data_IF_331075945491
#
_entry.id   IF_331075945491
#
_cell.length_a   1.000
_cell.length_b   1.000
_cell.length_c   1.000
_cell.angle_alpha   90.00
_cell.angle_beta   90.00
_cell.angle_gamma   90.00
#
_symmetry.space_group_name_H-M   'P 1'
#
loop_
_entity.id
_entity.type
_entity.pdbx_description
1 polymer ?
#
# COMPACT_ATOMS: atom_id res chain seq x y z
N UNK A 1 18.48 4.70 1.02
CA UNK A 1 16.94 4.02 1.63
C UNK A 1 16.17 5.18 0.20
N UNK A 2 14.98 4.83 -0.35
CA UNK A 2 14.61 6.01 -1.23
C UNK A 2 13.18 5.99 -1.45
N UNK A 3 12.66 7.20 -1.62
CA UNK A 3 11.05 7.00 -0.78
C UNK A 3 10.37 6.54 -2.72
N UNK A 4 10.74 7.01 -3.41
CA UNK A 4 10.38 6.32 -4.61
C UNK A 4 11.88 5.84 -5.91
N UNK A 5 11.67 4.62 -6.28
CA UNK A 5 12.99 4.02 -6.63
C UNK A 5 12.73 4.11 -8.13
N UNK A 6 11.63 3.95 -8.34
CA UNK A 6 10.76 4.67 -9.91
C UNK A 6 11.33 5.92 -10.52
N UNK A 7 11.94 7.28 -9.88
CA UNK A 7 11.81 8.57 -10.72
C UNK A 7 13.17 8.41 -10.76
N UNK A 8 14.25 7.42 -10.19
CA UNK A 8 15.75 7.24 -10.88
C UNK A 8 16.26 6.94 -12.09
N UNK A 9 16.17 8.27 -12.89
CA UNK A 9 16.68 7.66 -14.46
C UNK A 9 17.05 6.72 -14.76
N UNK A 10 18.59 6.73 -14.24
CA UNK A 10 19.12 4.98 -13.98
C UNK A 10 18.98 3.71 -13.27
N UNK A 11 17.59 4.03 -13.46
CA UNK A 11 17.20 2.68 -12.54
C UNK A 11 17.05 1.41 -12.62
N UNK A 12 16.89 0.94 -14.50
CA UNK A 12 16.99 -0.02 -15.31
C UNK A 12 18.49 -0.87 -15.59
N UNK A 13 19.46 0.53 -15.63
CA UNK A 13 20.65 -0.01 -15.65
C UNK A 13 21.68 -0.07 -14.21
N UNK A 14 21.11 0.66 -13.38
CA UNK A 14 21.13 -0.07 -12.16
C UNK A 14 21.14 -1.44 -11.53
N UNK A 15 19.53 -1.61 -11.52
CA UNK A 15 19.12 -2.89 -11.18
C UNK A 15 19.80 -4.09 -12.43
N UNK A 16 20.51 -3.82 -13.38
CA UNK A 16 20.84 -4.59 -14.23
C UNK A 16 22.62 -5.11 -13.64
N UNK A 17 23.33 -4.25 -13.55
CA UNK A 17 24.78 -4.25 -12.75
C UNK A 17 24.52 -4.74 -11.47
N UNK A 18 23.47 -4.24 -10.70
CA UNK A 18 23.77 -4.88 -8.79
C UNK A 18 22.90 -6.62 -9.22
N UNK A 19 22.29 -6.62 -10.48
CA UNK A 19 22.05 -8.38 -10.22
C UNK A 19 23.12 -9.65 -10.80
N UNK A 20 24.41 -8.45 -12.06
CA UNK A 20 25.42 -9.18 -12.26
C UNK A 20 25.80 -9.45 -11.42
N UNK A 21 26.55 -8.40 -10.37
CA UNK A 21 27.36 -8.51 -9.28
C UNK A 21 26.80 -9.73 -8.18
N UNK A 22 25.99 -9.38 -7.89
CA UNK A 22 25.06 -10.44 -6.85
C UNK A 22 24.81 -12.06 -7.87
N UNK A 23 24.47 -12.19 -8.79
CA UNK A 23 24.17 -13.32 -9.30
C UNK A 23 24.64 -14.64 -8.37
N UNK A 24 26.09 -14.80 -8.53
CA UNK A 24 26.83 -15.91 -8.02
C UNK A 24 26.78 -15.62 -6.37
N UNK A 25 25.86 -14.64 -5.51
CA UNK A 25 26.02 -14.28 -4.22
C UNK A 25 24.66 -14.84 -3.44
N UNK A 26 23.49 -14.87 -4.38
CA UNK A 26 22.40 -14.91 -3.54
C UNK A 26 21.74 -14.19 -3.39
N UNK A 27 21.90 -13.07 -3.44
CA UNK A 27 21.48 -11.98 -2.47
C UNK A 27 20.60 -10.89 -3.85
N UNK A 28 19.17 -11.16 -2.73
CA UNK A 28 17.80 -10.07 -3.46
C UNK A 28 18.05 -8.78 -3.56
N UNK A 29 18.23 -8.39 -4.39
CA UNK A 29 17.20 -6.36 -4.76
C UNK A 29 15.59 -6.35 -4.23
N UNK A 30 16.01 -5.76 -3.32
CA UNK A 30 14.72 -4.97 -3.53
C UNK A 30 14.59 -3.32 -3.36
N UNK A 31 13.69 -3.42 -4.16
CA UNK A 31 13.25 -1.84 -4.50
C UNK A 31 11.61 -1.58 -3.77
N UNK A 32 11.96 -0.57 -2.95
CA UNK A 32 11.17 -0.11 -1.69
C UNK A 32 10.26 1.20 -3.00
N UNK A 33 8.41 0.92 -2.82
CA UNK A 33 8.26 2.09 -3.74
C UNK A 33 8.31 2.47 -4.78
N UNK A 34 7.49 1.04 -5.24
CA UNK A 34 7.26 1.17 -6.19
C UNK A 34 5.85 1.67 -6.80
N UNK A 35 5.93 2.95 -7.40
CA UNK A 35 4.09 3.83 -7.54
C UNK A 35 4.10 2.87 -9.29
N UNK A 36 1.97 2.66 -8.95
CA UNK A 36 1.50 2.08 -9.63
C UNK A 36 1.53 2.85 -11.30
N UNK A 37 1.65 3.97 -11.17
CA UNK A 37 1.49 4.21 -12.60
C UNK A 37 3.41 4.34 -13.59
N UNK A 38 4.07 3.93 -12.70
CA UNK A 38 6.07 3.79 -13.30
C UNK A 38 6.19 2.21 -13.12
N UNK A 39 4.90 1.33 -12.51
CA UNK A 39 5.39 -0.28 -12.49
C UNK A 39 6.05 -0.43 -13.88
N UNK A 40 7.36 -0.82 -14.24
CA UNK A 40 8.11 -1.25 -15.22
C UNK A 40 8.05 -2.86 -14.68
N UNK A 41 7.53 -3.71 -15.56
CA UNK A 41 7.46 -5.20 -15.25
C UNK A 41 8.66 -5.98 -15.52
N UNK A 42 9.83 -5.27 -16.10
CA UNK A 42 10.50 -5.90 -16.77
C UNK A 42 11.82 -6.06 -15.92
N UNK A 43 11.78 -4.70 -15.08
CA UNK A 43 12.29 -4.32 -13.69
C UNK A 43 12.31 -5.31 -12.56
N UNK A 44 10.91 -6.12 -12.64
CA UNK A 44 10.35 -6.20 -11.31
C UNK A 44 10.62 -8.15 -11.63
N UNK A 45 10.48 -8.55 -13.08
CA UNK A 45 10.94 -9.51 -13.69
C UNK A 45 12.45 -9.89 -13.47
N UNK A 46 13.23 -8.81 -13.35
CA UNK A 46 14.53 -9.22 -13.29
C UNK A 46 14.93 -9.01 -11.56
N UNK A 47 14.33 -8.36 -10.93
CA UNK A 47 14.63 -8.39 -9.43
C UNK A 47 14.12 -9.90 -8.65
N UNK A 48 12.96 -10.58 -9.54
CA UNK A 48 12.20 -11.88 -8.66
C UNK A 48 13.19 -13.15 -9.05
N UNK A 49 14.43 -12.42 -10.15
CA UNK A 49 15.19 -14.03 -10.28
C UNK A 49 15.62 -14.57 -9.62
N UNK A 50 16.34 -14.00 -8.59
CA UNK A 50 16.92 -14.56 -6.80
C UNK A 50 15.59 -15.00 -6.21
N UNK A 51 14.48 -13.85 -6.09
CA UNK A 51 13.87 -14.31 -5.23
C UNK A 51 12.43 -13.38 -5.23
N UNK A 52 11.41 -14.87 -5.14
CA UNK A 52 10.03 -14.28 -5.14
C UNK A 52 9.49 -12.89 -4.30
N UNK A 53 9.64 -11.95 -4.18
CA UNK A 53 8.54 -10.87 -3.54
C UNK A 53 7.48 -10.73 -3.46
N UNK A 54 6.34 -10.35 -3.15
CA UNK A 54 5.05 -10.00 -3.16
C UNK A 54 5.06 -8.60 -3.98
N UNK A 55 4.21 -8.23 -4.71
CA UNK A 55 4.04 -6.78 -5.35
C UNK A 55 3.30 -6.06 -4.46
N UNK A 56 3.81 -4.60 -4.06
CA UNK A 56 3.27 -3.81 -3.18
C UNK A 56 2.98 -2.99 -3.89
N UNK A 57 1.14 -1.93 -4.18
CA UNK A 57 0.75 -1.00 -4.48
C UNK A 57 0.22 -0.38 -3.26
N UNK A 58 0.22 1.28 -3.37
CA UNK A 58 -0.43 1.83 -2.56
C UNK A 58 -1.55 2.99 -3.03
N UNK A 59 -2.67 2.09 -3.22
CA UNK A 59 -4.15 2.66 -4.19
C UNK A 59 -4.56 4.06 -2.85
N UNK A 60 -3.81 4.18 -1.40
CA UNK A 60 -4.17 4.89 -0.74
C UNK A 60 -5.54 5.17 0.00
N UNK A 61 -6.91 4.78 -0.96
CA UNK A 61 -8.20 4.92 -0.50
C UNK A 61 -8.85 4.11 -1.61
N UNK A 62 -10.27 3.77 -0.80
CA UNK A 62 -11.46 2.81 -1.87
C UNK A 62 -12.25 3.34 -2.82
N UNK A 63 -12.16 4.43 -2.88
CA UNK A 63 -12.91 4.75 -3.95
C UNK A 63 -12.28 6.04 -4.87
N UNK A 64 -12.37 6.22 -5.84
CA UNK A 64 -12.03 7.14 -6.82
C UNK A 64 -12.01 9.00 -5.90
N UNK A 65 -13.78 8.76 -5.78
CA UNK A 65 -13.64 10.34 -4.94
C UNK A 65 -12.88 10.69 -3.94
N UNK A 66 -12.04 9.76 -3.13
CA UNK A 66 -11.25 9.96 -2.01
C UNK A 66 -10.08 9.73 -2.14
N UNK A 67 -9.62 9.15 -3.28
CA UNK A 67 -8.27 9.47 -4.13
C UNK A 67 -7.84 10.85 -4.79
N UNK A 68 -9.03 10.93 -5.68
CA UNK A 68 -9.07 12.23 -5.75
C UNK A 68 -8.99 13.55 -4.63
N UNK A 69 -9.32 13.41 -3.56
CA UNK A 69 -9.94 14.25 -2.49
C UNK A 69 -8.15 14.25 -1.93
N UNK A 70 -7.52 13.54 -1.95
CA UNK A 70 -5.94 13.08 -1.36
C UNK A 70 -5.15 13.32 -1.93
N UNK A 71 -5.14 13.70 -3.50
CA UNK A 71 -4.35 13.86 -4.93
C UNK A 71 -3.49 13.04 -5.03
N UNK A 72 -4.28 11.63 -5.02
CA UNK A 72 -3.79 10.41 -5.25
C UNK A 72 -3.54 9.88 -7.04
N UNK A 73 -3.13 10.77 -7.59
CA UNK A 73 -3.34 10.99 -9.07
C UNK A 73 -2.73 9.19 -9.72
N UNK A 74 -3.91 8.41 -9.13
CA UNK A 74 -3.99 7.09 -9.64
C UNK A 74 -5.57 6.43 -9.71
N UNK A 75 -5.69 6.40 -10.96
CA UNK A 75 -7.22 5.74 -10.63
C UNK A 75 -7.25 3.92 -10.46
N UNK A 76 -8.34 3.88 -11.02
CA UNK A 76 -8.94 2.32 -10.40
C UNK A 76 -8.16 1.52 -12.01
N UNK A 77 -7.96 2.44 -12.96
CA UNK A 77 -7.56 1.12 -14.16
C UNK A 77 -6.14 0.91 -14.01
N UNK A 78 -5.76 2.27 -13.65
CA UNK A 78 -3.97 2.02 -13.49
C UNK A 78 -3.53 1.07 -12.50
N UNK A 79 -4.50 1.15 -11.25
CA UNK A 79 -4.10 -0.33 -10.26
C UNK A 79 -4.80 -1.33 -11.25
N UNK A 80 -5.88 -1.56 -12.02
CA UNK A 80 -6.15 -2.81 -12.34
C UNK A 80 -4.90 -3.36 -13.47
N UNK A 81 -4.37 -2.47 -14.51
CA UNK A 81 -3.71 -2.52 -15.67
C UNK A 81 -2.33 -2.78 -14.56
N UNK A 82 -1.50 -1.90 -13.58
CA UNK A 82 -0.41 -2.94 -12.98
C UNK A 82 -0.93 -4.26 -12.29
N UNK A 83 -2.01 -5.05 -11.85
CA UNK A 83 -2.13 -6.23 -11.08
C UNK A 83 -2.52 -6.95 -12.70
N UNK A 84 -2.65 -6.85 -13.66
CA UNK A 84 -3.20 -7.40 -14.70
C UNK A 84 -1.78 -7.96 -15.36
N UNK A 85 -0.46 -6.69 -15.54
CA UNK A 85 0.54 -6.90 -15.97
C UNK A 85 1.34 -7.76 -14.78
N UNK A 86 1.26 -7.98 -13.55
CA UNK A 86 2.13 -8.74 -12.42
C UNK A 86 1.40 -10.26 -13.00
N UNK A 87 -0.13 -10.60 -12.58
CA UNK A 87 -0.06 -11.56 -12.75
C UNK A 87 0.04 -12.14 -14.04
N UNK A 88 -0.15 -11.76 -15.24
CA UNK A 88 0.59 -12.14 -16.73
C UNK A 88 2.45 -12.83 -16.45
N UNK A 89 2.62 -11.91 -15.31
CA UNK A 89 3.89 -11.97 -15.42
C UNK A 89 4.51 -12.95 -14.38
N UNK A 90 3.15 -14.03 -13.65
CA UNK A 90 3.42 -14.93 -12.37
C UNK A 90 3.50 -14.64 -11.35
N UNK A 91 2.95 -13.71 -10.88
CA UNK A 91 2.68 -13.09 -9.91
C UNK A 91 1.56 -13.91 -9.35
N UNK A 92 1.02 -13.97 -8.10
CA UNK A 92 0.00 -14.64 -7.20
C UNK A 92 -0.53 -13.91 -6.13
N UNK A 93 0.28 -13.06 -5.67
CA UNK A 93 0.43 -12.15 -4.46
C UNK A 93 0.22 -10.69 -4.63
N UNK A 94 -0.44 -9.92 -4.37
CA UNK A 94 -0.83 -8.64 -4.10
C UNK A 94 -0.86 -8.07 -2.87
N UNK A 95 -0.04 -6.91 -2.51
CA UNK A 95 -0.10 -6.00 -1.20
C UNK A 95 -0.96 -4.98 -1.92
N UNK A 96 -1.93 -4.28 -0.90
CA UNK A 96 -2.24 -3.01 -1.51
C UNK A 96 -2.67 -2.30 -0.03
N UNK A 97 -1.94 -1.11 -0.29
CA UNK A 97 -1.99 0.30 0.92
C UNK A 97 -3.12 1.17 1.02
N UNK A 98 -3.62 1.11 2.00
CA UNK A 98 -4.72 1.97 2.37
C UNK A 98 -4.73 2.98 3.78
N UNK A 99 -5.42 4.20 3.48
CA UNK A 99 -5.37 5.13 4.48
C UNK A 99 -6.71 5.09 5.19
N UNK A 100 -7.49 5.02 6.13
CA UNK A 100 -8.49 5.25 7.23
C UNK A 100 -8.43 6.37 8.01
N UNK A 101 -9.01 7.01 8.10
CA UNK A 101 -9.68 7.89 9.09
C UNK A 101 -9.20 9.30 8.17
N UNK A 102 -9.14 9.47 6.50
CA UNK A 102 -8.94 10.51 6.00
C UNK A 102 -10.05 11.46 6.31
N UNK A 103 -10.19 12.31 5.94
CA UNK A 103 -10.54 13.80 6.37
C UNK A 103 -11.92 14.21 4.97
N UNK A 104 -13.53 13.50 5.25
CA UNK A 104 -14.20 13.25 4.64
C UNK A 104 -14.40 11.94 3.81
N UNK A 105 -13.96 11.31 4.56
CA UNK A 105 -14.05 9.57 4.22
C UNK A 105 -15.57 9.16 4.62
N UNK A 106 -16.54 8.03 4.09
CA UNK A 106 -17.63 7.68 4.27
C UNK A 106 -17.29 6.25 4.38
N UNK A 107 -18.17 5.74 5.12
CA UNK A 107 -18.69 4.09 5.02
C UNK A 107 -18.56 3.76 3.82
N UNK A 108 -19.21 4.19 2.78
CA UNK A 108 -18.86 3.66 1.35
C UNK A 108 -17.03 3.87 0.45
N UNK A 109 -16.40 4.94 0.69
CA UNK A 109 -15.44 5.04 0.87
C UNK A 109 -14.51 3.84 1.22
N UNK A 110 -14.76 3.46 2.86
CA UNK A 110 -14.58 2.02 3.27
C UNK A 110 -14.60 0.90 2.49
N UNK A 111 -15.92 0.73 2.22
CA UNK A 111 -16.33 -0.45 1.20
C UNK A 111 -15.59 -0.60 0.19
N UNK A 112 -15.71 0.32 -0.73
CA UNK A 112 -14.83 0.55 -1.87
C UNK A 112 -12.99 -0.13 -1.26
N UNK A 113 -12.42 -0.23 -0.32
CA UNK A 113 -11.04 -0.89 -0.24
C UNK A 113 -11.34 -2.38 -0.42
N UNK A 114 -12.39 -2.88 0.17
CA UNK A 114 -13.21 -4.30 0.05
C UNK A 114 -13.51 -4.50 -1.29
N UNK A 115 -14.42 -3.51 -1.77
CA UNK A 115 -14.13 -3.93 -3.72
C UNK A 115 -12.98 -3.91 -4.10
N UNK A 116 -11.85 -3.19 -4.30
CA UNK A 116 -10.62 -3.12 -4.87
C UNK A 116 -9.94 -4.81 -4.68
N UNK A 117 -10.52 -4.92 -3.05
CA UNK A 117 -9.54 -6.48 -2.94
C UNK A 117 -10.10 -7.48 -3.78
N UNK A 118 -11.36 -7.57 -3.61
CA UNK A 118 -12.15 -8.11 -4.32
C UNK A 118 -11.82 -8.51 -5.63
N UNK A 119 -12.25 -7.03 -6.66
CA UNK A 119 -11.91 -6.76 -8.21
C UNK A 119 -10.42 -7.54 -8.14
N UNK A 120 -9.42 -7.22 -7.65
CA UNK A 120 -8.21 -7.89 -7.78
C UNK A 120 -7.69 -9.00 -7.88
N UNK A 121 -8.91 -9.80 -6.88
CA UNK A 121 -8.51 -11.01 -6.39
C UNK A 121 -9.20 -12.05 -7.74
N UNK A 122 -10.27 -11.63 -8.03
CA UNK A 122 -11.50 -11.68 -9.27
C UNK A 122 -10.54 -11.60 -11.07
N UNK A 123 -10.00 -10.29 -11.15
CA UNK A 123 -9.15 -10.19 -11.56
C UNK A 123 -8.30 -11.17 -12.20
N UNK A 124 -7.24 -11.54 -11.16
CA UNK A 124 -5.81 -12.73 -10.66
C UNK A 124 -6.60 -14.29 -11.53
N UNK A 125 -7.94 -14.69 -10.92
CA UNK A 125 -8.56 -15.62 -11.66
C UNK A 125 -8.74 -15.69 -12.98
N UNK A 126 -9.29 -14.34 -13.53
CA UNK A 126 -9.64 -14.47 -14.58
C UNK A 126 -8.87 -14.39 -15.94
N UNK A 127 -7.49 -13.60 -15.73
CA UNK A 127 -5.97 -14.17 -15.96
C UNK A 127 -5.27 -15.44 -15.70
N UNK A 128 -5.20 -15.90 -14.73
CA UNK A 128 -4.89 -17.05 -14.44
C UNK A 128 -5.14 -18.23 -14.81
N UNK A 129 -6.65 -18.72 -14.53
CA UNK A 129 -7.43 -19.52 -14.99
C UNK A 129 -7.54 -21.00 -12.83
N UNK A 130 -6.86 -20.05 -12.44
CA UNK A 130 -6.38 -20.10 -10.90
C UNK A 130 -6.57 -19.55 -9.74
N UNK A 131 -7.06 -20.39 -8.89
CA UNK A 131 -8.03 -19.78 -7.23
C UNK A 131 -6.91 -19.48 -6.27
N UNK A 132 -5.45 -19.89 -6.70
CA UNK A 132 -4.32 -19.20 -5.96
C UNK A 132 -3.84 -17.89 -5.47
N UNK A 133 -4.31 -17.18 -5.81
CA UNK A 133 -4.58 -16.01 -6.13
C UNK A 133 -4.22 -15.07 -4.64
N UNK A 134 -3.93 -14.43 -4.06
CA UNK A 134 -3.76 -13.62 -2.52
C UNK A 134 -3.95 -11.94 -2.53
N UNK A 135 -4.78 -11.52 -2.46
CA UNK A 135 -4.79 -10.27 -1.79
C UNK A 135 -4.29 -9.51 -0.35
N UNK A 136 -3.45 -9.17 0.00
CA UNK A 136 -3.06 -8.58 1.55
C UNK A 136 -3.80 -7.22 1.25
N UNK A 137 -4.37 -6.28 2.38
CA UNK A 137 -5.30 -5.43 2.34
C UNK A 137 -4.22 -4.74 3.55
N UNK A 138 -3.44 -4.20 3.91
CA UNK A 138 -3.14 -3.51 4.93
C UNK A 138 -3.25 -1.78 4.80
N UNK A 139 -3.92 -1.71 6.15
CA UNK A 139 -4.41 -0.06 6.70
C UNK A 139 -4.21 0.69 7.74
N UNK A 140 -3.18 1.53 7.25
CA UNK A 140 -2.76 2.63 8.25
C UNK A 140 -3.52 3.64 8.60
N UNK A 141 -3.76 4.34 9.96
CA UNK A 141 -4.22 5.57 10.04
C UNK A 141 -3.68 6.79 9.43
N UNK A 142 -4.68 8.15 9.03
CA UNK A 142 -4.33 8.88 8.61
C UNK A 142 -4.16 9.87 9.90
N UNK A 143 -2.70 10.04 9.93
CA UNK A 143 -2.02 11.33 11.41
C UNK A 143 -1.90 12.58 10.27
N UNK A 144 -2.57 13.59 10.68
CA UNK A 144 -2.51 14.65 10.11
C UNK A 144 -1.11 15.27 10.81
N UNK A 145 -0.39 15.39 9.88
CA UNK A 145 1.54 15.31 10.10
C UNK A 145 1.53 17.01 9.83
N UNK A 146 2.52 17.71 10.43
CA UNK A 146 2.87 19.25 10.13
C UNK A 146 3.67 19.28 8.78
N UNK A 147 3.60 20.47 8.13
CA UNK A 147 3.95 20.68 7.24
C UNK A 147 3.20 19.97 5.59
N UNK A 148 2.10 19.55 6.14
CA UNK A 148 1.27 18.89 5.05
C UNK A 148 0.16 19.56 4.91
N UNK A 149 -0.54 19.56 3.45
CA UNK A 149 -2.00 20.07 3.26
C UNK A 149 -3.03 20.17 4.65
N UNK A 150 -3.16 18.37 4.71
CA UNK A 150 -4.22 18.01 5.93
C UNK A 150 -3.85 18.74 7.68
N UNK A 151 -2.28 19.64 7.87
CA UNK A 151 -2.35 19.66 9.07
C UNK A 151 -2.85 20.27 10.33
N UNK A 152 -4.00 20.78 9.41
CA UNK A 152 -5.13 21.62 10.39
C UNK A 152 -6.51 20.69 10.44
N UNK A 153 -6.45 19.58 9.78
CA UNK A 153 -7.14 18.63 10.36
C UNK A 153 -7.33 17.71 11.17
N UNK A 154 -8.53 17.22 12.66
CA UNK A 154 -8.56 16.56 13.60
C UNK A 154 -8.10 15.13 13.49
N UNK A 155 -7.24 14.19 13.96
CA UNK A 155 -7.78 12.93 13.64
C UNK A 155 -8.93 12.49 14.22
N UNK A 156 -9.24 11.43 14.19
CA UNK A 156 -10.58 10.99 14.26
C UNK A 156 -10.13 9.83 15.83
N UNK A 157 -10.81 9.81 16.62
CA UNK A 157 -10.96 9.30 18.07
C UNK A 157 -10.51 7.67 17.62
N UNK A 158 -10.11 7.04 18.71
CA UNK A 158 -9.47 5.48 18.61
C UNK A 158 -11.20 5.45 18.07
N UNK A 159 -11.98 4.89 19.18
CA UNK A 159 -13.45 4.31 19.22
C UNK A 159 -13.85 4.20 17.36
N UNK A 160 -13.91 5.85 17.02
CA UNK A 160 -14.23 5.68 15.73
C UNK A 160 -13.52 4.78 14.59
N UNK A 161 -12.31 4.64 14.75
CA UNK A 161 -11.00 4.12 13.97
C UNK A 161 -11.37 2.61 14.54
N UNK A 162 -11.82 2.34 15.51
CA UNK A 162 -12.33 0.89 15.96
C UNK A 162 -13.42 0.48 15.45
N UNK A 163 -14.65 1.21 15.03
CA UNK A 163 -15.91 1.09 14.33
C UNK A 163 -15.57 0.33 13.17
N UNK A 164 -14.45 1.67 12.38
CA UNK A 164 -14.41 1.64 11.32
C UNK A 164 -13.46 0.04 10.48
N UNK A 165 -12.77 -0.04 11.37
CA UNK A 165 -11.74 -1.46 11.41
C UNK A 165 -12.78 -2.83 11.74
N UNK A 166 -13.72 -2.71 12.32
CA UNK A 166 -14.39 -4.00 12.41
C UNK A 166 -15.51 -3.34 11.57
N UNK A 167 -15.85 -2.75 10.76
CA UNK A 167 -16.94 -2.24 9.61
C UNK A 167 -16.62 -3.10 8.44
N UNK A 168 -15.27 -2.39 8.58
CA UNK A 168 -14.02 -3.14 6.94
C UNK A 168 -13.73 -4.76 7.10
N UNK A 169 -13.61 -5.15 8.34
CA UNK A 169 -13.07 -6.15 8.30
C UNK A 169 -14.62 -7.31 8.18
N UNK A 170 -15.69 -6.81 8.46
CA UNK A 170 -17.10 -7.70 8.17
C UNK A 170 -17.42 -7.70 7.07
N UNK A 171 -16.93 -7.06 5.73
CA UNK A 171 -16.73 -6.46 4.66
C UNK A 171 -15.93 -7.54 3.82
N UNK A 172 -14.47 -8.28 4.21
CA UNK A 172 -13.83 -8.97 3.86
C UNK A 172 -14.10 -10.09 4.40
N UNK A 173 -15.16 -11.36 3.55
CA UNK A 173 -14.86 -12.57 3.91
C UNK A 173 -14.48 -13.50 2.83
N UNK A 174 -13.25 -13.96 2.66
CA UNK A 174 -12.57 -14.52 1.52
C UNK A 174 -11.13 -14.76 2.07
N UNK A 175 -11.25 -16.03 2.55
CA UNK A 175 -9.77 -16.73 2.69
C UNK A 175 -8.43 -16.14 1.95
N UNK A 176 -8.88 -15.81 1.08
CA UNK A 176 -7.84 -14.99 -0.12
C UNK A 176 -7.54 -13.95 0.17
N UNK A 177 -7.88 -13.14 1.02
CA UNK A 177 -8.33 -11.58 1.43
C UNK A 177 -7.87 -11.71 2.86
N UNK A 178 -6.33 -11.17 2.88
CA UNK A 178 -5.72 -11.04 4.44
C UNK A 178 -5.97 -9.64 4.77
N UNK A 179 -6.52 -9.35 6.06
CA UNK A 179 -6.32 -7.78 5.95
C UNK A 179 -6.12 -7.17 7.39
N UNK A 180 -5.00 -6.74 7.60
CA UNK A 180 -4.26 -6.08 8.61
C UNK A 180 -4.07 -4.44 8.76
N UNK A 181 -4.42 -4.18 9.91
CA UNK A 181 -4.71 -2.84 10.41
C UNK A 181 -3.80 -2.20 11.94
N UNK A 182 -3.10 -1.40 11.78
CA UNK A 182 -2.55 -1.05 13.00
C UNK A 182 -3.19 -1.01 13.97
N UNK A 183 -2.83 -0.48 15.54
CA UNK A 183 -3.71 -0.55 16.82
C UNK A 183 -3.75 1.09 16.41
N UNK A 184 -5.40 1.11 17.06
CA UNK A 184 -5.82 2.92 17.06
C UNK A 184 -5.19 3.68 18.07
N UNK A 185 -4.87 2.74 19.34
CA UNK A 185 -3.60 3.66 20.41
C UNK A 185 -2.20 4.33 19.73
N UNK A 186 -1.70 3.18 18.94
CA UNK A 186 -0.01 3.24 18.06
C UNK A 186 -0.47 4.76 17.48
N UNK A 187 -1.39 4.50 16.38
CA UNK A 187 -1.87 5.94 15.21
C UNK A 187 -2.23 6.58 16.07
N UNK A 188 -2.84 7.11 17.16
CA UNK A 188 -3.48 8.04 18.24
C UNK A 188 -1.53 8.98 18.90
N UNK A 189 -1.02 7.90 19.26
CA UNK A 189 0.73 8.06 19.87
C UNK A 189 1.19 9.04 18.63
N UNK A 190 1.30 8.23 17.59
CA UNK A 190 1.87 8.82 16.46
C UNK A 190 1.32 10.14 16.06
N UNK A 191 0.07 10.38 16.36
CA UNK A 191 0.06 12.00 15.92
C UNK A 191 0.67 12.99 17.03
N UNK A 192 0.35 12.19 18.21
CA UNK A 192 1.29 13.05 19.20
C UNK A 192 2.47 13.78 19.36
N UNK A 193 2.96 12.76 18.61
CA UNK A 193 4.58 12.91 18.31
C UNK A 193 4.75 13.73 17.07
N UNK A 194 3.96 13.42 15.96
CA UNK A 194 4.14 14.09 14.79
C UNK A 194 4.16 15.70 15.07
N UNK A 195 2.87 15.85 16.16
CA UNK A 195 2.53 16.99 15.86
C UNK A 195 2.75 17.93 17.49
N UNK A 196 3.25 17.45 18.24
CA UNK A 196 4.70 17.65 19.07
C UNK A 196 5.78 18.50 18.94
N UNK A 197 6.81 18.64 19.96
CA UNK A 197 7.87 19.43 19.76
C UNK A 197 8.67 18.74 20.76
N UNK A 198 10.08 18.97 20.96
CA UNK A 198 11.40 18.39 21.26
C UNK A 198 11.12 18.45 22.46
N UNK A 199 9.80 18.96 23.63
CA UNK A 199 9.77 18.71 25.17
C UNK A 199 9.31 16.80 24.99
N UNK A 200 8.27 16.11 23.82
CA UNK A 200 8.47 14.68 23.70
C UNK A 200 9.59 14.24 24.62
N UNK A 201 10.79 14.30 23.94
CA UNK A 201 12.06 13.48 24.08
C UNK A 201 11.61 12.73 25.21
N UNK A 202 11.54 13.52 26.22
CA UNK A 202 11.32 12.81 28.04
C UNK A 202 10.51 11.88 27.56
N UNK A 203 9.17 11.89 27.17
CA UNK A 203 8.85 10.42 26.56
C UNK A 203 9.25 9.46 26.27
N UNK A 204 10.46 9.89 25.54
CA UNK A 204 10.85 8.73 24.17
C UNK A 204 12.13 8.05 24.76
N UNK A 205 12.47 8.74 26.43
CA UNK A 205 13.68 8.20 26.99
C UNK A 205 13.43 6.97 28.32
N UNK A 206 11.71 7.23 28.51
CA UNK A 206 11.68 6.08 29.74
C UNK A 206 10.90 4.95 29.27
#
# INVERSE_FOLDING_TARGET
MSLSSADYSKLPELVDMLMEEFKDKQVSVSLPSLRIDSFSIDIAKKVQQVRKSGLTFAPEAGTQRMRDVINKGVSEEDLLAACTNAFKSGWNTVKLYFMMGLPTETDEDLAGIADLAYKVLDLHRDITGKRNGSVTVSVSFFVPKTHSPYQWYGQQDVEEIHRKQRYLKSLINNRNISYHYHDGYTGYMEAAFARGDRRLSKVLVE
#
